data_IF_799859740391
#
_entry.id   IF_799859740391
#
_cell.length_a   1.000
_cell.length_b   1.000
_cell.length_c   1.000
_cell.angle_alpha   90.00
_cell.angle_beta   90.00
_cell.angle_gamma   90.00
#
_symmetry.space_group_name_H-M   'P 1'
#
loop_
_entity.id
_entity.type
_entity.pdbx_description
1 polymer ?
#
# COMPACT_ATOMS: atom_id res chain seq x y z
N UNK A 1 1.35 -24.41 -11.67
CA UNK A 1 -0.36 -23.70 -11.38
C UNK A 1 -0.67 -24.03 -9.88
N UNK A 2 0.23 -24.22 -9.43
CA UNK A 2 -0.32 -24.05 -7.22
C UNK A 2 -0.18 -23.30 -6.59
N UNK A 3 0.59 -21.76 -6.88
CA UNK A 3 0.99 -20.97 -5.43
C UNK A 3 -0.35 -19.66 -5.90
N UNK A 4 -0.88 -19.20 -7.02
CA UNK A 4 -1.71 -18.44 -6.76
C UNK A 4 -3.18 -19.06 -6.29
N UNK A 5 -3.62 -19.61 -5.87
CA UNK A 5 -4.82 -20.47 -5.25
C UNK A 5 -4.78 -20.19 -3.51
N UNK A 6 -4.40 -20.22 -3.30
CA UNK A 6 -3.82 -20.57 -1.44
C UNK A 6 -4.30 -19.07 -0.56
N UNK A 7 -3.96 -17.98 -1.57
CA UNK A 7 -3.92 -16.59 -0.58
C UNK A 7 -5.06 -15.85 -0.65
N UNK A 8 -6.57 -16.01 -1.28
CA UNK A 8 -7.65 -15.50 -1.30
C UNK A 8 -8.18 -16.38 -0.25
N UNK A 9 -7.94 -17.17 0.20
CA UNK A 9 -8.77 -18.12 1.82
C UNK A 9 -8.34 -17.36 2.74
N UNK A 10 -7.43 -16.55 3.17
CA UNK A 10 -7.00 -15.92 3.99
C UNK A 10 -7.27 -14.39 4.90
N UNK A 11 -7.97 -14.02 3.70
CA UNK A 11 -8.43 -12.46 3.89
C UNK A 11 -9.86 -12.35 4.84
N UNK A 12 -10.56 -13.68 4.94
CA UNK A 12 -11.70 -13.84 5.36
C UNK A 12 -11.91 -13.93 7.23
N UNK A 13 -11.09 -13.77 7.66
CA UNK A 13 -11.34 -14.63 9.44
C UNK A 13 -10.60 -13.50 10.14
N UNK A 14 -10.02 -12.32 9.97
CA UNK A 14 -9.40 -11.59 11.45
C UNK A 14 -10.45 -9.94 11.75
N UNK A 15 -11.26 -9.82 11.23
CA UNK A 15 -12.28 -8.81 11.53
C UNK A 15 -13.63 -9.04 12.30
N UNK A 16 -13.92 -9.99 12.43
CA UNK A 16 -14.46 -10.24 13.68
C UNK A 16 -14.45 -10.36 15.46
N UNK A 17 -14.47 -9.02 16.01
CA UNK A 17 -14.00 -8.19 16.95
C UNK A 17 -14.28 -7.24 17.77
N UNK A 18 -15.75 -7.20 17.63
CA UNK A 18 -15.96 -5.72 18.06
C UNK A 18 -16.82 -6.05 19.64
N UNK A 19 -16.06 -5.36 20.94
CA UNK A 19 -16.14 -5.48 22.12
C UNK A 19 -15.48 -4.51 22.65
N UNK A 20 -16.78 -2.78 22.87
CA UNK A 20 -16.33 -1.97 23.71
C UNK A 20 -15.91 -2.50 25.02
N UNK A 21 -14.84 -1.75 25.49
CA UNK A 21 -14.21 -1.49 26.48
C UNK A 21 -13.21 -0.27 26.90
N UNK A 22 -13.44 0.88 27.50
CA UNK A 22 -12.38 1.66 27.80
C UNK A 22 -11.72 1.18 28.96
N UNK A 23 -10.24 1.00 27.95
CA UNK A 23 -9.11 1.12 29.57
C UNK A 23 -7.90 2.04 28.81
N UNK A 24 -8.23 2.74 29.87
CA UNK A 24 -6.99 4.21 29.74
C UNK A 24 -5.58 3.06 29.54
N UNK A 25 -4.85 3.27 28.77
CA UNK A 25 -3.27 3.21 29.10
C UNK A 25 -2.72 1.96 28.16
N UNK A 26 -3.48 0.64 27.64
CA UNK A 26 -2.92 -0.15 27.03
C UNK A 26 -3.03 -0.86 25.80
N UNK A 27 -4.64 -0.32 25.10
CA UNK A 27 -5.11 -0.52 23.75
C UNK A 27 -3.73 -0.04 22.50
N UNK A 28 -3.20 1.11 23.15
CA UNK A 28 -2.14 2.08 21.77
C UNK A 28 -1.04 0.80 21.26
N UNK A 29 -0.53 0.29 22.61
CA UNK A 29 0.90 -0.81 22.42
C UNK A 29 0.01 -2.00 21.96
N UNK A 30 -1.14 -2.12 22.43
CA UNK A 30 -1.69 -3.60 21.50
C UNK A 30 -1.52 -3.78 20.27
N UNK A 31 -2.22 -2.18 19.79
CA UNK A 31 -2.60 -2.13 18.24
C UNK A 31 -1.63 -1.69 17.18
N UNK A 32 -0.43 -1.41 18.15
CA UNK A 32 0.92 -1.10 17.54
C UNK A 32 1.34 -2.34 17.08
N UNK A 33 1.51 -3.27 18.20
CA UNK A 33 1.68 -4.46 17.69
C UNK A 33 1.35 -5.35 17.11
N UNK A 34 -0.37 -5.32 17.29
CA UNK A 34 -0.92 -5.71 16.05
C UNK A 34 -0.56 -5.45 14.55
N UNK A 35 -0.42 -4.01 14.23
CA UNK A 35 -0.03 -3.48 12.73
C UNK A 35 1.92 -4.03 12.89
N UNK A 36 2.69 -4.22 13.25
CA UNK A 36 4.00 -4.69 13.27
C UNK A 36 3.82 -6.28 12.70
N UNK A 37 3.42 -6.88 13.70
CA UNK A 37 3.21 -8.66 13.29
C UNK A 37 2.21 -8.32 11.75
N UNK A 38 1.32 -7.68 11.26
CA UNK A 38 0.69 -7.48 10.04
C UNK A 38 1.90 -7.14 8.94
N UNK A 39 2.53 -6.16 9.27
CA UNK A 39 3.40 -5.84 7.95
C UNK A 39 4.76 -6.47 8.02
N UNK A 40 4.82 -7.90 9.19
CA UNK A 40 5.71 -8.60 9.48
C UNK A 40 5.38 -9.87 8.12
N UNK A 41 4.19 -9.98 8.09
CA UNK A 41 3.39 -10.97 7.98
C UNK A 41 3.29 -11.04 6.26
N UNK A 42 2.84 -9.92 6.12
CA UNK A 42 2.59 -9.63 4.55
C UNK A 42 4.22 -9.26 3.48
N UNK A 43 4.51 -8.82 4.64
CA UNK A 43 6.49 -8.51 3.76
C UNK A 43 7.31 -9.85 3.33
N UNK A 44 7.23 -10.08 4.60
CA UNK A 44 8.06 -11.93 4.31
C UNK A 44 8.10 -12.78 3.43
N UNK A 45 6.80 -12.96 2.77
CA UNK A 45 6.63 -14.07 2.06
C UNK A 45 7.17 -13.83 1.15
N UNK A 46 6.97 -11.85 0.59
CA UNK A 46 7.67 -11.30 -0.52
C UNK A 46 8.85 -11.06 -0.53
N UNK A 47 9.69 -11.58 0.23
CA UNK A 47 10.90 -10.66 0.37
C UNK A 47 11.66 -9.41 0.56
N UNK A 48 10.36 -8.88 1.10
CA UNK A 48 10.50 -7.40 1.38
C UNK A 48 10.70 -6.57 2.73
N UNK A 49 10.57 -7.82 4.28
CA UNK A 49 10.60 -7.37 5.17
C UNK A 49 12.22 -6.98 5.66
N UNK A 50 11.89 -5.70 6.37
CA UNK A 50 13.11 -4.98 6.90
C UNK A 50 12.72 -4.99 8.38
N UNK A 51 13.50 -5.32 9.46
CA UNK A 51 13.61 -5.19 11.03
C UNK A 51 13.34 -3.74 11.35
N UNK A 52 14.19 -3.00 10.13
CA UNK A 52 14.17 -1.19 10.51
C UNK A 52 13.65 -0.58 9.03
N UNK A 53 13.00 0.62 9.08
CA UNK A 53 13.58 0.96 7.73
C UNK A 53 14.79 1.87 7.55
N UNK A 54 14.92 2.12 5.78
CA UNK A 54 15.79 2.17 5.39
C UNK A 54 16.37 3.98 5.65
N UNK A 55 15.24 4.23 5.93
CA UNK A 55 14.82 5.94 6.08
C UNK A 55 13.82 6.31 7.07
N UNK A 56 13.93 7.29 8.36
CA UNK A 56 13.80 7.22 9.65
C UNK A 56 12.53 8.16 9.40
N UNK A 57 11.43 8.76 9.21
CA UNK A 57 10.55 9.93 9.22
C UNK A 57 10.69 10.27 10.96
N UNK A 58 10.18 11.67 10.94
CA UNK A 58 10.47 12.75 12.35
C UNK A 58 8.71 12.41 12.22
N UNK A 59 8.47 11.72 13.63
CA UNK A 59 7.76 11.99 14.42
C UNK A 59 7.37 12.60 14.93
N UNK A 60 6.39 13.72 15.01
CA UNK A 60 5.83 15.11 15.31
C UNK A 60 6.17 15.06 16.89
N UNK A 61 6.78 15.94 17.30
CA UNK A 61 7.86 15.76 18.45
C UNK A 61 6.61 16.74 19.37
N UNK A 62 6.46 16.34 20.50
CA UNK A 62 5.37 17.62 21.26
C UNK A 62 5.87 18.95 21.12
N UNK A 63 5.50 19.71 20.42
CA UNK A 63 5.70 21.08 20.09
C UNK A 63 5.62 21.65 21.79
N UNK A 64 6.82 21.88 21.90
CA UNK A 64 7.47 22.56 23.58
C UNK A 64 7.95 23.86 23.16
N UNK A 65 7.78 24.56 22.26
CA UNK A 65 7.83 25.45 21.77
C UNK A 65 7.12 26.80 22.17
N UNK A 66 7.17 28.13 22.58
CA UNK A 66 5.85 29.15 22.74
C UNK A 66 5.63 29.19 21.67
N UNK A 67 6.27 29.27 20.55
CA UNK A 67 5.36 29.25 19.41
C UNK A 67 4.59 28.43 18.43
N UNK A 68 4.13 27.54 18.78
CA UNK A 68 3.29 26.29 18.52
C UNK A 68 2.76 26.04 16.67
N UNK A 69 2.43 27.31 16.43
CA UNK A 69 2.33 27.65 15.40
C UNK A 69 3.29 27.29 14.23
N UNK A 70 3.90 28.20 14.07
CA UNK A 70 5.30 28.06 13.95
C UNK A 70 5.91 26.28 13.80
N UNK A 71 6.01 26.28 14.80
CA UNK A 71 6.74 24.72 15.12
C UNK A 71 5.95 23.52 14.30
N UNK A 72 4.78 24.16 14.22
CA UNK A 72 3.66 22.64 13.64
C UNK A 72 4.31 22.81 11.78
N UNK A 73 4.28 24.49 11.42
CA UNK A 73 4.55 24.79 10.15
C UNK A 73 5.76 24.13 9.69
N UNK A 74 6.98 24.25 10.57
CA UNK A 74 8.07 23.57 10.21
C UNK A 74 8.44 22.41 10.05
N UNK A 75 7.44 21.30 10.98
CA UNK A 75 7.81 20.52 11.27
C UNK A 75 6.57 19.88 9.60
N UNK A 76 5.08 20.34 9.53
CA UNK A 76 4.44 20.33 8.12
C UNK A 76 5.69 20.06 6.62
N UNK A 77 6.05 21.22 6.46
CA UNK A 77 7.22 21.86 5.27
C UNK A 77 8.37 20.07 5.36
N UNK A 78 8.93 20.20 6.56
CA UNK A 78 9.93 18.93 7.03
C UNK A 78 9.37 17.70 6.52
N UNK A 79 8.30 17.46 7.02
CA UNK A 79 7.40 16.18 6.43
C UNK A 79 7.27 15.94 5.17
N UNK A 80 6.66 17.35 4.83
CA UNK A 80 6.24 16.63 2.98
C UNK A 80 7.18 16.54 2.04
N UNK A 81 8.53 16.85 2.12
CA UNK A 81 9.12 16.85 1.99
C UNK A 81 10.32 15.63 2.06
N UNK A 82 9.59 14.61 2.70
CA UNK A 82 10.36 13.83 3.53
C UNK A 82 10.13 12.58 2.72
N UNK A 83 11.44 11.64 2.63
CA UNK A 83 11.72 10.19 1.58
C UNK A 83 10.40 9.07 2.17
N UNK A 84 10.46 9.56 3.41
CA UNK A 84 9.63 8.63 4.29
C UNK A 84 8.24 8.46 4.36
N UNK A 85 7.61 9.74 4.05
CA UNK A 85 6.34 10.66 3.78
C UNK A 85 5.74 9.87 2.42
N UNK A 86 4.31 9.42 2.93
CA UNK A 86 3.19 9.36 1.62
C UNK A 86 2.92 10.63 1.14
N UNK A 87 3.27 11.35 -0.22
CA UNK A 87 2.81 12.41 -0.88
C UNK A 87 1.08 11.79 -1.03
N UNK A 88 0.48 13.35 -1.07
CA UNK A 88 -0.59 13.26 -0.72
C UNK A 88 -0.79 12.95 -3.02
N UNK A 89 -0.06 12.99 -3.96
CA UNK A 89 0.08 12.91 -5.08
C UNK A 89 0.23 11.61 -5.64
N UNK A 90 1.17 10.66 -4.30
CA UNK A 90 1.46 9.35 -4.65
C UNK A 90 0.35 8.64 -5.14
N UNK A 91 0.47 7.51 -5.98
CA UNK A 91 0.50 6.77 -6.94
C UNK A 91 -0.95 6.98 -8.07
N UNK A 92 -0.41 8.50 -8.56
CA UNK A 92 -0.61 9.34 -9.42
C UNK A 92 -0.73 8.32 -10.64
N UNK A 93 0.02 7.52 -10.79
CA UNK A 93 0.12 6.52 -11.76
C UNK A 93 -0.95 5.24 -12.02
N UNK A 94 -1.47 5.01 -11.13
CA UNK A 94 -2.24 3.94 -10.90
C UNK A 94 -3.91 4.26 -11.71
N UNK A 95 -4.17 5.23 -11.67
CA UNK A 95 -4.97 5.94 -12.71
C UNK A 95 -4.73 5.27 -14.13
N UNK A 96 -3.57 5.51 -14.38
CA UNK A 96 -3.11 4.98 -16.20
C UNK A 96 -2.92 3.56 -16.11
N UNK A 97 -2.77 2.97 -15.14
CA UNK A 97 -2.49 1.54 -14.95
C UNK A 97 -3.71 0.89 -15.04
N UNK A 98 -4.99 1.25 -13.99
CA UNK A 98 -6.37 0.65 -14.25
C UNK A 98 -6.84 1.25 -15.81
N UNK A 99 -6.46 2.55 -16.14
CA UNK A 99 -7.29 2.41 -18.05
C UNK A 99 -6.25 1.55 -18.79
N UNK A 100 -5.35 0.83 -18.57
CA UNK A 100 -4.45 -0.01 -19.70
C UNK A 100 -5.30 -1.17 -19.12
N UNK A 101 -5.48 -1.40 -17.72
CA UNK A 101 -6.19 -3.03 -17.74
C UNK A 101 -7.72 -2.94 -19.04
N UNK A 102 -8.36 -1.98 -18.34
CA UNK A 102 -9.95 -1.74 -18.93
C UNK A 102 -9.90 -1.35 -20.26
N UNK A 103 -8.66 -1.31 -21.11
CA UNK A 103 -8.46 -1.61 -22.45
C UNK A 103 -8.63 -2.71 -23.02
N UNK A 104 -7.35 -3.05 -22.32
CA UNK A 104 -7.55 -4.69 -22.37
C UNK A 104 -8.68 -5.82 -22.44
N UNK A 105 -9.56 -5.21 -21.22
CA UNK A 105 -10.35 -6.54 -21.17
C UNK A 105 -11.64 -5.88 -22.26
N UNK A 106 -11.52 -4.77 -22.32
CA UNK A 106 -12.22 -4.49 -23.53
C UNK A 106 -11.99 -4.69 -25.31
N UNK A 107 -10.41 -5.21 -25.24
CA UNK A 107 -10.45 -5.52 -26.68
C UNK A 107 -9.50 -6.70 -26.59
N UNK A 108 -9.92 -8.16 -26.16
CA UNK A 108 -9.56 -9.02 -25.98
C UNK A 108 -8.73 -9.36 -27.38
N UNK A 109 -9.57 -9.52 -28.39
CA UNK A 109 -9.22 -9.54 -29.74
C UNK A 109 -8.15 -8.88 -30.49
N UNK A 110 -7.39 -7.75 -30.03
CA UNK A 110 -6.43 -6.74 -30.43
C UNK A 110 -5.52 -7.80 -31.34
N UNK A 111 -5.56 -7.13 -32.29
CA UNK A 111 -3.88 -8.24 -33.20
C UNK A 111 -2.50 -7.57 -32.27
N UNK A 112 -2.50 -6.69 -31.78
CA UNK A 112 -1.52 -6.09 -31.01
C UNK A 112 -1.46 -6.46 -29.32
N UNK A 113 -3.17 -7.41 -28.46
CA UNK A 113 -2.78 -7.47 -27.50
C UNK A 113 -1.96 -8.09 -26.51
N UNK A 114 -1.08 -9.06 -27.05
CA UNK A 114 0.15 -9.67 -26.56
C UNK A 114 1.02 -8.43 -26.50
N UNK A 115 1.21 -7.20 -27.05
CA UNK A 115 2.01 -6.43 -26.50
C UNK A 115 1.72 -5.51 -25.85
N UNK A 116 0.45 -5.39 -25.73
CA UNK A 116 -0.35 -4.30 -24.70
C UNK A 116 -0.19 -5.04 -23.46
N UNK A 117 -0.80 -6.26 -23.25
CA UNK A 117 -0.30 -7.14 -22.16
C UNK A 117 0.91 -7.32 -21.18
N UNK A 118 2.56 -6.96 -22.82
CA UNK A 118 3.82 -7.17 -21.94
C UNK A 118 3.80 -5.32 -21.47
N UNK A 119 3.31 -4.44 -22.26
CA UNK A 119 3.17 -3.15 -21.39
C UNK A 119 2.66 -2.85 -20.42
N UNK A 120 1.49 -3.65 -20.30
CA UNK A 120 1.05 -3.61 -18.76
C UNK A 120 1.90 -4.01 -17.64
N UNK A 121 2.25 -5.33 -18.05
CA UNK A 121 3.58 -5.95 -16.29
C UNK A 121 4.78 -4.74 -16.60
N UNK A 122 5.51 -4.26 -17.31
CA UNK A 122 6.01 -3.17 -17.10
C UNK A 122 5.61 -1.81 -15.97
N UNK A 123 4.57 -1.54 -16.45
CA UNK A 123 3.89 -0.80 -15.58
C UNK A 123 2.74 -1.42 -14.38
N UNK A 124 3.11 -2.24 -14.19
CA UNK A 124 2.90 -3.40 -12.74
C UNK A 124 4.30 -3.18 -11.76
N UNK A 125 5.48 -3.32 -12.59
CA UNK A 125 6.30 -3.48 -11.95
C UNK A 125 6.60 -2.25 -11.50
N UNK A 126 6.91 -1.08 -12.15
CA UNK A 126 7.02 0.53 -11.79
C UNK A 126 5.89 0.77 -10.55
N UNK A 127 4.63 0.36 -10.43
CA UNK A 127 3.86 0.55 -9.11
C UNK A 127 4.11 -0.23 -8.15
N UNK A 128 4.64 -1.72 -8.78
CA UNK A 128 5.33 -2.70 -7.58
C UNK A 128 6.36 -1.98 -6.65
N UNK A 129 7.35 -1.63 -7.73
CA UNK A 129 8.60 -0.87 -7.42
C UNK A 129 8.44 0.57 -6.45
N UNK A 130 7.53 1.08 -6.61
CA UNK A 130 6.66 2.53 -5.44
C UNK A 130 6.34 1.54 -4.61
N UNK A 131 5.48 0.66 -4.66
CA UNK A 131 4.70 0.05 -3.20
C UNK A 131 5.69 -0.50 -2.31
N UNK A 132 6.89 -1.23 -2.84
CA UNK A 132 7.70 -1.69 -1.89
C UNK A 132 8.01 -0.57 -0.99
N UNK A 133 8.54 0.60 -1.67
CA UNK A 133 9.63 1.94 -1.31
C UNK A 133 8.69 2.03 -0.31
N UNK A 134 6.93 2.72 -0.29
CA UNK A 134 5.93 3.01 0.92
C UNK A 134 5.89 1.81 1.86
N UNK A 135 6.13 0.55 1.69
CA UNK A 135 6.00 -0.76 2.71
C UNK A 135 7.05 -0.56 3.38
N UNK A 136 8.59 -0.02 2.66
CA UNK A 136 9.55 -0.25 3.60
C UNK A 136 9.95 1.12 4.46
N UNK A 137 9.36 2.23 4.08
CA UNK A 137 9.74 2.82 4.82
C UNK A 137 8.79 3.97 5.72
N UNK A 138 7.72 4.24 4.77
CA UNK A 138 6.33 5.62 4.94
C UNK A 138 5.33 4.31 5.89
N UNK A 139 5.10 3.28 5.79
CA UNK A 139 4.35 2.35 6.30
C UNK A 139 5.25 1.49 7.49
N UNK A 140 6.30 1.26 7.50
CA UNK A 140 7.10 1.10 8.51
C UNK A 140 6.03 1.17 9.64
N UNK A 141 6.41 0.39 10.35
CA UNK A 141 5.60 0.39 11.95
C UNK A 141 6.05 1.85 12.89
N UNK A 142 8.16 1.78 12.43
CA UNK A 142 8.52 3.19 13.00
C UNK A 142 8.30 4.47 12.41
N UNK A 143 7.66 4.45 11.07
CA UNK A 143 7.19 5.68 10.70
C UNK A 143 6.07 6.12 10.17
N UNK A 144 4.47 5.12 10.37
CA UNK A 144 3.44 5.20 10.17
C UNK A 144 2.55 6.07 10.86
N UNK A 145 3.27 6.34 12.21
CA UNK A 145 2.80 7.57 12.81
C UNK A 145 3.50 8.90 12.32
N UNK A 146 4.26 8.93 11.31
CA UNK A 146 4.66 10.34 11.11
C UNK A 146 3.69 10.67 9.66
N UNK A 147 2.69 9.76 9.19
CA UNK A 147 2.13 9.76 7.94
C UNK A 147 0.49 11.20 8.37
N UNK A 148 -0.09 10.68 7.89
CA UNK A 148 -1.40 12.07 7.72
C UNK A 148 -2.66 10.33 7.10
N UNK A 149 -3.61 10.68 7.80
CA UNK A 149 -4.50 9.77 7.46
C UNK A 149 -5.23 10.08 5.99
N UNK A 150 -5.38 11.49 5.61
CA UNK A 150 -5.78 11.86 4.47
C UNK A 150 -5.11 11.48 2.87
N UNK A 151 -3.77 11.34 2.89
CA UNK A 151 -3.06 10.82 1.82
C UNK A 151 -3.07 9.12 1.54
N UNK A 152 -2.76 8.40 3.25
CA UNK A 152 -3.04 7.02 3.16
C UNK A 152 -4.19 6.45 2.62
N UNK A 153 -5.29 7.33 2.87
CA UNK A 153 -6.61 6.80 2.23
C UNK A 153 -6.57 7.00 0.87
N UNK A 154 -6.33 8.39 0.47
CA UNK A 154 -6.41 8.56 -1.38
C UNK A 154 -5.28 7.56 -1.73
N UNK A 155 -4.29 6.93 -1.39
CA UNK A 155 -3.36 6.34 -1.93
C UNK A 155 -3.85 4.72 -1.76
N UNK A 156 -4.51 4.47 -0.95
CA UNK A 156 -5.46 3.07 -0.94
C UNK A 156 -6.72 2.96 -1.45
N UNK A 157 -7.25 3.86 -1.61
CA UNK A 157 -8.28 4.27 -2.92
C UNK A 157 -7.76 3.66 -4.14
N UNK A 158 -6.74 4.72 -4.81
CA UNK A 158 -5.95 3.82 -5.91
C UNK A 158 -5.69 2.61 -6.45
N UNK A 159 -5.05 2.16 -5.29
CA UNK A 159 -4.21 0.82 -5.16
C UNK A 159 -5.35 -0.11 -4.89
N UNK A 160 -6.27 -0.17 -4.16
CA UNK A 160 -7.37 -0.30 -4.19
C UNK A 160 -8.38 -0.75 -5.67
N UNK A 161 -8.50 0.68 -6.21
CA UNK A 161 -8.96 0.47 -7.86
C UNK A 161 -8.59 -0.66 -8.85
N UNK A 162 -7.38 -0.29 -8.69
CA UNK A 162 -6.37 -1.56 -9.36
C UNK A 162 -6.49 -2.64 -9.19
N UNK A 163 -6.32 -3.43 -7.53
CA UNK A 163 -6.12 -4.27 -7.63
C UNK A 163 -7.53 -4.80 -7.55
N UNK A 164 -8.66 -4.45 -7.21
CA UNK A 164 -10.23 -4.61 -7.76
C UNK A 164 -10.45 -5.15 -8.94
N UNK A 165 -9.64 -4.62 -9.98
CA UNK A 165 -9.69 -5.40 -11.76
C UNK A 165 -8.94 -6.13 -11.47
N UNK A 166 -8.12 -6.47 -10.97
CA UNK A 166 -7.49 -7.89 -11.08
C UNK A 166 -8.18 -9.07 -10.65
N UNK A 167 -8.75 -8.77 -9.55
CA UNK A 167 -9.51 -10.01 -8.87
C UNK A 167 -10.94 -9.70 -9.25
N UNK A 168 -12.04 -9.14 -10.07
CA UNK A 168 -12.97 -9.16 -10.86
C UNK A 168 -12.88 -10.63 -11.76
N UNK A 169 -13.86 -11.34 -12.04
CA UNK A 169 -13.82 -12.74 -12.02
C UNK A 169 -12.66 -12.96 -12.95
N UNK A 170 -12.28 -13.38 -14.36
CA UNK A 170 -11.16 -14.41 -14.98
C UNK A 170 -10.47 -12.65 -15.45
N UNK A 171 -10.40 -11.60 -14.74
CA UNK A 171 -9.63 -10.90 -15.47
C UNK A 171 -7.82 -10.57 -15.39
N UNK A 172 -8.11 -11.62 -13.99
CA UNK A 172 -5.95 -11.69 -14.21
C UNK A 172 -5.64 -12.35 -15.55
N UNK A 173 -6.37 -13.92 -15.64
CA UNK A 173 -6.36 -14.35 -16.81
C UNK A 173 -5.96 -13.55 -17.63
N UNK A 174 -7.29 -12.52 -18.37
CA UNK A 174 -7.24 -12.28 -19.43
C UNK A 174 -6.12 -10.98 -19.92
N UNK A 175 -6.33 -10.29 -18.46
CA UNK A 175 -4.71 -9.25 -18.39
C UNK A 175 -3.24 -10.37 -19.19
N UNK A 176 -3.58 -11.13 -18.93
CA UNK A 176 -2.08 -11.90 -18.92
C UNK A 176 -2.00 -13.22 -19.78
N UNK A 177 -3.14 -13.75 -20.57
CA UNK A 177 -3.45 -14.73 -21.53
C UNK A 177 -3.01 -14.53 -22.89
N UNK A 178 -2.05 -14.44 -23.34
CA UNK A 178 -1.10 -14.06 -24.07
C UNK A 178 0.24 -13.64 -23.54
N UNK A 179 0.71 -13.47 -22.39
CA UNK A 179 2.41 -13.97 -22.16
C UNK A 179 2.66 -14.87 -21.92
N UNK A 180 3.93 -15.26 -22.11
CA UNK A 180 4.80 -15.81 -21.62
C UNK A 180 4.75 -16.21 -19.83
N UNK A 181 4.70 -17.30 -19.78
CA UNK A 181 4.82 -17.49 -18.16
C UNK A 181 5.84 -16.82 -17.37
N UNK A 182 7.06 -16.61 -17.47
CA UNK A 182 8.08 -15.39 -17.26
C UNK A 182 7.06 -14.12 -17.01
N UNK A 183 6.47 -13.57 -17.72
CA UNK A 183 5.71 -12.53 -17.97
C UNK A 183 4.71 -12.32 -17.27
N UNK A 184 3.64 -13.48 -16.77
CA UNK A 184 3.08 -14.26 -16.54
C UNK A 184 3.10 -14.05 -14.78
N UNK A 185 4.43 -13.97 -14.70
CA UNK A 185 5.01 -14.41 -12.73
C UNK A 185 5.42 -13.19 -12.32
N UNK A 186 6.38 -11.97 -13.03
CA UNK A 186 6.17 -10.64 -13.34
C UNK A 186 4.87 -10.15 -13.10
N UNK A 187 4.19 -10.13 -13.57
CA UNK A 187 2.36 -9.34 -13.25
C UNK A 187 1.96 -9.99 -11.92
N UNK A 188 2.27 -11.49 -11.69
CA UNK A 188 1.72 -12.36 -10.45
C UNK A 188 2.42 -11.36 -9.13
N UNK A 189 3.42 -11.07 -9.36
CA UNK A 189 4.62 -10.59 -8.21
C UNK A 189 4.54 -9.17 -7.93
N UNK A 190 4.15 -8.32 -8.92
CA UNK A 190 3.99 -7.27 -9.00
C UNK A 190 2.96 -7.14 -8.55
N UNK A 191 1.41 -7.81 -8.90
CA UNK A 191 0.40 -7.77 -8.16
C UNK A 191 -0.12 -7.95 -6.47
N UNK A 192 1.14 -9.01 -5.96
CA UNK A 192 1.49 -9.81 -4.84
C UNK A 192 1.58 -8.40 -3.78
N UNK A 193 2.79 -7.51 -4.39
CA UNK A 193 2.99 -6.21 -3.63
C UNK A 193 2.13 -5.20 -3.80
N UNK A 194 1.52 -4.94 -4.76
CA UNK A 194 0.34 -4.36 -4.51
C UNK A 194 -0.91 -4.51 -3.79
N UNK A 195 -1.01 -5.60 -3.52
CA UNK A 195 -2.33 -6.10 -2.70
C UNK A 195 -1.65 -6.25 -1.28
N UNK A 196 -0.64 -6.41 -0.83
CA UNK A 196 -0.10 -6.27 0.70
C UNK A 196 0.24 -4.71 0.61
N UNK A 197 0.34 -3.89 -0.15
CA UNK A 197 0.16 -2.36 0.17
C UNK A 197 -0.89 -1.81 0.47
N UNK A 198 -2.17 -2.53 -0.19
CA UNK A 198 -4.02 -2.06 -0.17
C UNK A 198 -3.95 -2.61 1.39
N UNK A 199 -3.27 -3.55 1.86
CA UNK A 199 -3.51 -3.86 3.14
C UNK A 199 -2.86 -3.36 4.02
N UNK A 200 -1.37 -2.74 4.12
CA UNK A 200 -0.98 -2.14 4.89
C UNK A 200 -1.78 -0.93 5.31
N UNK A 201 -2.05 0.02 3.69
CA UNK A 201 -2.69 1.26 3.88
C UNK A 201 -3.92 1.16 4.25
N UNK A 202 -4.74 0.18 4.23
CA UNK A 202 -5.84 0.16 4.95
C UNK A 202 -5.46 -0.12 7.16
N UNK A 203 -4.75 -0.57 7.14
CA UNK A 203 -4.37 -0.95 8.81
C UNK A 203 -3.62 0.33 9.61
N UNK A 204 -2.78 0.93 8.49
CA UNK A 204 -1.99 2.10 9.05
C UNK A 204 -2.81 3.10 9.19
N UNK A 205 -4.25 3.55 8.43
CA UNK A 205 -5.18 4.51 8.66
C UNK A 205 -5.34 5.01 10.08
N UNK A 206 -5.52 3.98 10.74
CA UNK A 206 -5.67 3.99 12.63
C UNK A 206 -4.41 4.66 12.93
N UNK A 207 -3.26 4.61 12.78
CA UNK A 207 -2.05 4.42 13.19
C UNK A 207 -1.26 6.28 12.96
N UNK A 208 -1.99 6.70 11.58
CA UNK A 208 -1.69 7.87 11.16
C UNK A 208 -2.01 9.21 11.99
N UNK A 209 -1.60 9.90 11.81
CA UNK A 209 -2.00 11.56 12.42
C UNK A 209 -3.32 11.67 12.13
N UNK A 210 -3.80 12.05 12.61
CA UNK A 210 -4.81 13.03 12.17
C UNK A 210 -4.53 14.42 12.67
N UNK A 211 -4.35 15.49 11.51
CA UNK A 211 -3.75 16.74 11.60
C UNK A 211 -3.73 17.13 13.13
N UNK A 212 -2.05 17.65 13.03
CA UNK A 212 -1.95 17.84 14.60
C UNK A 212 -2.83 19.05 15.34
N UNK A 213 -3.49 18.40 16.09
CA UNK A 213 -4.23 19.59 16.95
C UNK A 213 -3.35 20.22 17.78
N UNK A 214 -4.07 21.51 17.88
CA UNK A 214 -3.24 22.65 18.90
C UNK A 214 -3.49 22.55 19.93
#
# INVERSE_FOLDING_TARGET
MLLFAWFLVLAGSVLAGGGSSSSRGGGGASAMRAYTNLHRSLLEPIGLYNARPQIVAPVSPPFRGRNKVADMQNYLRNLYNHDAYIDPESGAGLERLRGNMMWILNHPNDPRIRDYQRGLVSVMEEASGHARQEMQNALHPVNVRAQHAVPIRALGTKVGSVTSVIQAGSNSNQLTSHLGQADQDRFANAFEVLFSEKQLLSAAERHATSIPRL
#
